data_IF_200746180412
#
_entry.id   IF_200746180412
#
_cell.length_a   1.000
_cell.length_b   1.000
_cell.length_c   1.000
_cell.angle_alpha   90.00
_cell.angle_beta   90.00
_cell.angle_gamma   90.00
#
_symmetry.space_group_name_H-M   'P 1'
#
loop_
_entity.id
_entity.type
_entity.pdbx_description
1 polymer ?
#
# COMPACT_ATOMS: atom_id res chain seq x y z
N UNK A 1 -5.03 -5.21 -19.21
CA UNK A 1 -4.58 -4.09 -18.16
C UNK A 1 -3.36 -4.05 -18.22
N UNK A 2 -2.71 -2.87 -18.62
CA UNK A 2 -1.74 -2.34 -18.34
C UNK A 2 -1.02 -1.89 -16.43
N UNK A 3 0.04 -1.68 -16.55
CA UNK A 3 1.24 -1.81 -15.80
C UNK A 3 0.05 -0.81 -14.48
N UNK A 4 0.14 0.73 -15.25
CA UNK A 4 -0.65 2.02 -14.83
C UNK A 4 -2.23 1.43 -14.30
N UNK A 5 -2.92 0.81 -15.18
CA UNK A 5 -4.20 0.20 -15.01
C UNK A 5 -4.42 -0.35 -13.79
N UNK A 6 -3.30 -1.58 -13.69
CA UNK A 6 -3.50 -1.95 -12.33
C UNK A 6 -3.10 -1.25 -11.24
N UNK A 7 -2.24 -0.28 -11.43
CA UNK A 7 -1.77 0.40 -10.04
C UNK A 7 -3.26 1.16 -9.34
N UNK A 8 -3.76 1.74 -10.37
CA UNK A 8 -5.14 2.93 -10.54
C UNK A 8 -6.36 1.24 -9.90
N UNK A 9 -6.62 0.33 -10.68
CA UNK A 9 -7.44 -0.59 -9.70
C UNK A 9 -7.31 -1.10 -8.45
N UNK A 10 -6.12 -1.29 -8.27
CA UNK A 10 -5.33 -1.61 -6.79
C UNK A 10 -5.79 -0.41 -5.70
N UNK A 11 -5.73 0.99 -6.27
CA UNK A 11 -6.54 1.82 -4.96
C UNK A 11 -7.62 1.99 -5.07
N UNK A 12 -8.20 1.62 -6.18
CA UNK A 12 -9.89 1.98 -5.57
C UNK A 12 -10.07 0.54 -5.23
N UNK A 13 -9.30 -0.85 -4.93
CA UNK A 13 -9.81 -1.47 -3.95
C UNK A 13 -9.72 -1.51 -2.75
N UNK A 14 -8.58 -0.44 -2.51
CA UNK A 14 -8.03 0.06 -1.13
C UNK A 14 -9.49 0.73 -0.75
N UNK A 15 -10.13 1.78 -1.44
CA UNK A 15 -10.99 2.95 -1.70
C UNK A 15 -12.12 2.36 -1.59
N UNK A 16 -12.42 1.43 -1.91
CA UNK A 16 -13.77 0.97 -1.80
C UNK A 16 -13.92 -0.45 -1.03
N UNK A 17 -12.91 -0.04 0.21
CA UNK A 17 -12.35 -1.20 1.41
C UNK A 17 -12.85 -2.89 1.24
N UNK A 18 -12.36 -3.45 0.12
CA UNK A 18 -12.26 -4.56 -0.74
C UNK A 18 -10.80 -5.15 -0.26
N UNK A 19 -11.03 -5.36 0.77
CA UNK A 19 -9.58 -5.68 0.93
C UNK A 19 -9.14 -7.18 0.98
N UNK A 20 -9.87 -8.26 1.04
CA UNK A 20 -10.09 -9.30 0.05
C UNK A 20 -9.29 -9.43 -1.17
N UNK A 21 -10.44 -8.69 -2.16
CA UNK A 21 -9.99 -8.84 -3.41
C UNK A 21 -8.47 -8.08 -3.63
N UNK A 22 -8.34 -7.18 -2.89
CA UNK A 22 -6.82 -6.59 -2.52
C UNK A 22 -5.80 -7.59 -2.40
N UNK A 23 -5.88 -8.35 -1.40
CA UNK A 23 -4.63 -9.22 -0.82
C UNK A 23 -4.72 -10.51 -2.06
N UNK A 24 -5.61 -10.42 -2.55
CA UNK A 24 -5.40 -11.29 -4.31
C UNK A 24 -4.39 -10.54 -4.67
N UNK A 25 -4.48 -9.28 -5.08
CA UNK A 25 -3.27 -8.84 -5.95
C UNK A 25 -1.44 -9.04 -5.74
N UNK A 26 -1.68 -9.75 -3.88
CA UNK A 26 -0.40 -9.82 -4.14
C UNK A 26 0.17 -11.66 -4.50
N UNK A 27 1.23 -11.21 -5.17
CA UNK A 27 2.31 -12.61 -5.05
C UNK A 27 2.30 -13.15 -3.92
N UNK A 28 2.55 -14.57 -4.01
CA UNK A 28 2.56 -15.83 -2.63
C UNK A 28 4.22 -15.25 -2.04
N UNK A 29 4.89 -14.61 -2.88
CA UNK A 29 6.66 -13.88 -2.19
C UNK A 29 6.02 -12.71 -1.71
N UNK A 30 4.69 -11.91 -2.08
CA UNK A 30 4.37 -10.59 -2.13
C UNK A 30 4.43 -9.52 -0.54
N UNK A 31 5.29 -8.63 -0.64
CA UNK A 31 5.59 -7.78 0.25
C UNK A 31 4.79 -6.40 0.45
N UNK A 32 4.49 -6.04 1.79
CA UNK A 32 4.00 -4.35 1.23
C UNK A 32 4.90 -3.83 2.56
N UNK A 33 5.52 -2.91 2.47
CA UNK A 33 6.91 -2.25 3.11
C UNK A 33 6.66 -0.60 3.22
N UNK A 34 6.29 0.19 4.36
CA UNK A 34 6.74 1.55 5.06
C UNK A 34 7.92 1.40 5.83
N UNK A 35 8.81 1.72 5.13
CA UNK A 35 9.91 2.74 5.73
C UNK A 35 9.82 3.38 6.66
N UNK A 36 10.75 3.70 8.14
CA UNK A 36 10.71 4.59 8.87
C UNK A 36 11.43 5.54 8.35
N UNK A 37 12.75 5.80 7.66
CA UNK A 37 13.86 6.66 7.06
C UNK A 37 12.54 7.22 5.32
N UNK A 38 11.66 6.18 5.02
CA UNK A 38 10.67 6.84 3.77
C UNK A 38 11.73 6.70 2.76
N UNK A 39 11.70 7.32 1.73
CA UNK A 39 13.33 7.30 0.65
C UNK A 39 14.22 6.80 1.10
N UNK A 40 14.82 7.40 2.51
CA UNK A 40 16.33 7.35 2.50
C UNK A 40 16.80 6.18 3.27
N UNK A 41 15.62 4.78 3.36
CA UNK A 41 15.41 3.54 4.23
C UNK A 41 15.88 2.92 2.44
N UNK A 42 17.01 2.35 2.41
CA UNK A 42 17.59 1.44 1.45
C UNK A 42 17.26 -0.08 1.94
N UNK A 43 16.36 -1.09 0.64
CA UNK A 43 16.04 -2.24 1.17
C UNK A 43 16.90 -3.22 1.36
N UNK A 44 16.39 -3.94 2.36
CA UNK A 44 17.92 -4.52 2.99
C UNK A 44 18.14 -3.98 4.43
N UNK A 45 18.30 -2.53 4.79
CA UNK A 45 19.14 -1.84 5.48
C UNK A 45 17.99 -2.05 7.24
N UNK A 46 18.78 -2.62 7.95
CA UNK A 46 18.73 -3.52 9.30
C UNK A 46 18.06 -2.16 9.93
N UNK A 47 16.75 -1.93 9.87
CA UNK A 47 16.03 -0.77 10.15
C UNK A 47 14.55 -0.86 11.20
N UNK A 48 14.04 -0.27 11.74
CA UNK A 48 12.32 -0.49 11.64
C UNK A 48 11.60 0.16 10.31
N UNK A 49 10.31 -0.20 10.49
CA UNK A 49 9.70 0.18 9.60
C UNK A 49 7.84 0.48 10.25
N UNK A 50 7.44 1.15 9.37
CA UNK A 50 6.03 1.38 10.31
C UNK A 50 5.57 0.44 9.78
N UNK A 51 5.87 -0.64 8.76
CA UNK A 51 5.07 -1.66 8.33
C UNK A 51 5.98 -2.32 7.65
N UNK A 52 6.04 -3.41 7.53
CA UNK A 52 6.96 -4.56 7.14
C UNK A 52 6.21 -5.90 7.04
N UNK A 53 5.43 -6.24 6.28
CA UNK A 53 4.29 -7.11 5.97
C UNK A 53 3.93 -7.98 4.50
N UNK A 54 4.83 -9.70 5.39
CA UNK A 54 4.70 -9.92 4.55
C UNK A 54 3.15 -11.45 4.04
N UNK A 55 2.51 -11.65 3.22
CA UNK A 55 0.88 -11.74 2.46
C UNK A 55 0.64 -12.56 3.98
N UNK A 56 1.16 -13.43 4.75
CA UNK A 56 0.42 -13.72 5.94
C UNK A 56 -0.04 -12.75 7.25
N UNK A 57 1.01 -11.63 7.17
CA UNK A 57 0.71 -10.87 8.05
C UNK A 57 -0.17 -9.80 7.45
N UNK A 58 -0.46 -9.66 6.34
CA UNK A 58 -1.09 -8.17 5.80
C UNK A 58 -2.47 -9.50 5.84
N UNK A 59 -2.51 -10.53 5.81
CA UNK A 59 -4.02 -11.35 5.83
C UNK A 59 -4.71 -11.75 7.26
N UNK A 60 -3.62 -11.03 8.16
CA UNK A 60 -4.43 -11.16 9.55
C UNK A 60 -4.62 -9.30 9.45
N UNK A 61 -4.26 -8.59 9.42
CA UNK A 61 -4.21 -7.24 9.08
C UNK A 61 -5.90 -6.98 8.74
N UNK A 62 -5.98 -7.63 7.10
CA UNK A 62 -7.21 -7.55 6.63
C UNK A 62 -8.62 -8.44 7.36
N UNK A 63 -8.09 -9.56 8.49
CA UNK A 63 -8.50 -10.41 8.99
C UNK A 63 -9.63 -8.90 10.03
N UNK A 64 -8.44 -8.11 10.68
CA UNK A 64 -8.58 -7.48 11.98
C UNK A 64 -10.07 -6.34 11.31
N UNK A 65 -9.43 -5.71 10.36
CA UNK A 65 -10.11 -4.47 10.07
C UNK A 65 -11.33 -4.80 9.61
N UNK A 66 -11.94 -6.72 9.66
CA UNK A 66 -12.85 -7.16 9.08
C UNK A 66 -13.96 -7.02 10.19
N UNK A 67 -13.05 -7.34 11.27
CA UNK A 67 -13.69 -7.99 12.89
C UNK A 67 -14.45 -6.45 13.84
N UNK A 68 -15.64 -6.73 13.39
CA UNK A 68 -16.72 -5.78 14.17
C UNK A 68 -16.18 -5.51 15.30
N UNK A 69 -15.47 -6.21 16.55
CA UNK A 69 -15.19 -5.79 17.85
C UNK A 69 -13.75 -5.08 17.56
N UNK A 70 -13.35 -4.45 16.15
CA UNK A 70 -12.44 -3.63 16.06
C UNK A 70 -12.77 -2.27 16.61
N UNK A 71 -12.62 -2.28 17.80
CA UNK A 71 -12.70 -0.72 18.54
C UNK A 71 -11.66 0.45 17.61
N UNK A 72 -10.35 0.28 17.23
CA UNK A 72 -10.00 0.87 16.61
C UNK A 72 -10.86 1.63 15.19
N UNK A 73 -11.94 0.93 14.41
CA UNK A 73 -12.69 0.79 13.57
C UNK A 73 -14.20 1.33 13.90
N UNK A 74 -13.93 1.72 15.10
CA UNK A 74 -15.76 2.47 15.78
C UNK A 74 -15.44 3.62 15.52
N UNK A 75 -15.71 4.70 14.65
CA UNK A 75 -16.45 4.58 13.53
C UNK A 75 -15.47 3.84 12.34
N UNK A 76 -15.87 3.12 11.02
CA UNK A 76 -15.10 2.89 10.81
C UNK A 76 -14.64 3.26 9.79
N UNK A 77 -13.29 3.60 9.27
CA UNK A 77 -11.88 4.63 8.93
C UNK A 77 -11.87 4.39 7.00
N UNK A 78 -12.29 5.31 6.37
CA UNK A 78 -12.18 5.46 4.63
C UNK A 78 -11.12 5.78 4.27
N UNK A 79 -10.33 5.78 3.46
CA UNK A 79 -9.50 6.18 2.18
C UNK A 79 -9.72 6.58 1.10
N UNK A 80 -9.45 7.37 0.80
CA UNK A 80 -9.08 8.33 -0.38
C UNK A 80 -7.13 7.63 -1.07
N UNK A 81 -7.17 7.79 -2.01
CA UNK A 81 -5.88 7.78 -3.13
C UNK A 81 -5.84 8.79 -4.30
N UNK A 82 -5.25 9.55 -4.04
CA UNK A 82 -5.16 10.72 -5.31
C UNK A 82 -3.90 10.51 -5.63
N UNK A 83 -3.70 9.84 -7.01
CA UNK A 83 -2.82 9.24 -7.29
C UNK A 83 -2.20 10.13 -8.89
N UNK A 84 -1.15 10.51 -8.87
CA UNK A 84 -0.12 11.18 -10.07
C UNK A 84 -0.18 9.66 -11.12
N UNK A 85 0.23 10.01 -12.27
CA UNK A 85 0.63 8.99 -13.03
C UNK A 85 1.01 8.18 -12.57
N UNK A 86 1.54 6.76 -12.61
CA UNK A 86 2.19 5.61 -12.27
C UNK A 86 3.25 5.88 -13.77
N UNK A 87 4.12 6.18 -12.66
CA UNK A 87 5.62 6.09 -14.06
C UNK A 87 6.59 4.58 -14.01
N UNK A 88 6.89 4.45 -15.12
CA UNK A 88 7.53 3.15 -15.56
C UNK A 88 8.62 3.11 -15.50
N UNK A 89 9.67 2.68 -14.09
CA UNK A 89 11.16 2.92 -14.45
C UNK A 89 12.32 2.22 -15.03
N UNK A 90 11.44 0.19 -14.84
CA UNK A 90 11.84 -0.32 -15.35
C UNK A 90 10.86 -1.11 -16.17
N UNK A 91 11.66 -2.19 -16.69
CA UNK A 91 10.60 -3.40 -16.81
C UNK A 91 10.41 -4.25 -18.14
N UNK A 92 9.81 -5.44 -18.30
CA UNK A 92 9.98 -5.97 -19.33
C UNK A 92 8.29 -6.78 -19.97
N UNK A 93 8.26 -7.59 -20.61
CA UNK A 93 7.00 -8.36 -20.71
C UNK A 93 6.49 -9.28 -19.22
N UNK A 94 7.41 -9.01 -18.48
CA UNK A 94 7.08 -10.24 -17.06
C UNK A 94 7.19 -9.70 -16.06
N UNK A 95 8.12 -8.34 -15.99
CA UNK A 95 8.21 -7.86 -14.77
C UNK A 95 8.06 -6.26 -15.00
N UNK A 96 7.70 -5.52 -13.60
CA UNK A 96 7.35 -4.17 -14.31
C UNK A 96 7.75 -3.14 -13.11
N UNK A 97 8.72 -2.36 -12.86
CA UNK A 97 8.53 -1.42 -11.77
C UNK A 97 8.09 0.00 -12.00
N UNK A 98 6.72 0.34 -10.73
CA UNK A 98 6.46 1.62 -10.79
C UNK A 98 6.76 2.32 -9.90
N UNK A 99 6.90 3.81 -10.66
CA UNK A 99 6.89 4.88 -9.09
C UNK A 99 5.93 5.86 -9.61
N UNK A 100 4.69 6.02 -8.17
CA UNK A 100 3.78 6.46 -7.87
C UNK A 100 3.56 7.61 -6.89
N UNK A 101 3.84 9.23 -7.36
CA UNK A 101 3.60 10.29 -6.06
C UNK A 101 2.02 10.25 -5.69
N UNK A 102 1.77 10.08 -4.46
CA UNK A 102 0.05 10.89 -3.90
C UNK A 102 0.09 11.60 -2.73
N UNK A 103 -1.21 11.95 -2.90
CA UNK A 103 -1.81 12.15 -1.73
C UNK A 103 -2.55 11.21 -1.03
N UNK A 104 -2.75 10.51 -0.16
CA UNK A 104 -3.75 9.96 0.54
C UNK A 104 -3.81 10.52 2.04
N UNK A 105 -5.40 10.24 2.23
CA UNK A 105 -6.62 10.79 3.02
C UNK A 105 -7.14 9.66 3.21
N UNK A 106 -6.95 9.34 4.52
CA UNK A 106 -7.55 8.57 5.85
C UNK A 106 -9.02 9.40 6.45
N UNK A 107 -10.01 9.32 6.50
CA UNK A 107 -11.29 10.08 7.67
C UNK A 107 -11.50 8.81 8.48
N UNK A 108 -11.73 9.60 9.64
CA UNK A 108 -12.57 8.48 11.12
C UNK A 108 -13.62 9.37 11.66
N UNK A 109 -14.64 9.26 11.61
CA UNK A 109 -15.33 10.23 12.36
C UNK A 109 -15.12 11.45 12.14
N UNK A 110 -14.79 12.53 12.97
CA UNK A 110 -14.13 14.30 12.81
C UNK A 110 -13.02 14.12 12.46
N UNK A 111 -11.94 13.15 12.21
CA UNK A 111 -10.90 12.70 12.55
C UNK A 111 -10.10 13.18 10.72
N UNK A 112 -9.29 13.71 10.26
CA UNK A 112 -8.85 13.42 9.27
C UNK A 112 -7.20 13.41 9.09
N UNK A 113 -6.81 12.43 8.65
CA UNK A 113 -5.28 12.07 8.20
C UNK A 113 -4.85 12.55 7.26
N UNK A 114 -3.84 13.04 6.31
CA UNK A 114 -3.57 13.72 5.52
C UNK A 114 -1.86 13.41 5.15
N UNK A 115 -1.50 12.16 4.42
CA UNK A 115 -0.15 11.74 3.82
C UNK A 115 -0.04 11.97 2.43
N UNK A 116 1.57 12.21 2.49
CA UNK A 116 2.29 12.48 1.22
C UNK A 116 3.27 11.76 1.18
N UNK A 117 3.65 11.35 -0.07
CA UNK A 117 4.55 10.37 -0.35
C UNK A 117 4.15 9.39 -1.73
N UNK A 118 5.27 8.64 -2.05
CA UNK A 118 5.14 7.90 -3.27
C UNK A 118 5.22 6.28 -2.76
N UNK A 119 4.88 5.71 -3.74
CA UNK A 119 5.05 4.16 -3.79
C UNK A 119 5.42 3.72 -4.66
N UNK A 120 6.21 2.87 -4.55
CA UNK A 120 6.98 1.93 -5.49
C UNK A 120 6.43 0.81 -5.79
N UNK A 121 6.23 -0.30 -6.76
CA UNK A 121 5.55 -1.12 -7.12
C UNK A 121 6.26 -2.01 -7.98
N UNK A 122 6.94 -3.51 -7.56
CA UNK A 122 7.62 -4.20 -8.19
C UNK A 122 6.53 -5.40 -8.81
N UNK A 123 5.62 -5.05 -9.83
CA UNK A 123 4.93 -6.52 -10.24
C UNK A 123 5.82 -7.21 -11.03
N UNK A 124 5.05 -8.34 -10.85
CA UNK A 124 5.42 -9.75 -11.92
C UNK A 124 4.67 -10.48 -12.73
N UNK A 125 4.39 -10.86 -13.58
CA UNK A 125 3.75 -11.78 -14.48
C UNK A 125 3.59 -13.04 -13.56
N UNK A 126 2.01 -13.35 -13.35
CA UNK A 126 1.43 -14.42 -13.33
C UNK A 126 0.57 -14.82 -14.25
N UNK A 127 0.74 -16.07 -15.21
CA UNK A 127 -0.25 -15.69 -16.35
C UNK A 127 -0.23 -14.53 -17.15
N UNK A 128 -1.78 -14.53 -17.31
CA UNK A 128 -2.38 -13.02 -17.75
C UNK A 128 -2.40 -11.82 -17.06
N UNK A 129 -2.25 -12.26 -15.59
CA UNK A 129 -2.39 -11.29 -14.75
C UNK A 129 -0.95 -10.45 -13.57
N UNK A 130 -1.22 -9.14 -13.82
CA UNK A 130 0.26 -8.96 -13.06
C UNK A 130 -0.56 -9.04 -11.06
N UNK A 131 1.11 -9.25 -10.98
CA UNK A 131 0.85 -9.80 -8.85
C UNK A 131 1.89 -8.72 -8.46
N UNK A 132 1.77 -8.22 -7.47
CA UNK A 132 2.48 -7.55 -6.38
C UNK A 132 3.79 -8.48 -5.59
N UNK A 133 4.66 -7.94 -6.16
CA UNK A 133 5.95 -8.64 -5.21
C UNK A 133 6.43 -8.15 -4.20
N UNK A 134 6.21 -6.54 -4.47
CA UNK A 134 6.72 -5.10 -3.34
C UNK A 134 5.62 -4.19 -3.65
N UNK A 135 5.33 -3.82 -3.27
CA UNK A 135 4.62 -2.30 -2.59
C UNK A 135 5.39 -2.09 -1.42
N UNK A 136 6.39 -0.99 -1.84
CA UNK A 136 6.74 0.26 -1.05
C UNK A 136 6.32 1.47 -1.16
N UNK A 137 5.91 2.20 0.37
CA UNK A 137 5.52 3.12 0.79
C UNK A 137 6.34 3.89 1.24
N UNK A 138 6.55 5.34 0.65
CA UNK A 138 7.45 6.14 1.10
C UNK A 138 7.02 7.71 1.83
N UNK A 139 6.49 7.61 3.20
CA UNK A 139 6.27 8.98 3.36
C UNK A 139 6.93 10.02 3.61
N UNK A 140 6.32 11.27 3.08
CA UNK A 140 7.55 12.50 3.10
C UNK A 140 8.60 12.88 4.28
N UNK A 141 6.87 12.30 5.46
CA UNK A 141 7.32 12.90 7.03
C UNK A 141 7.50 10.95 7.55
N UNK A 142 7.86 10.57 7.24
CA UNK A 142 8.13 8.41 7.50
C UNK A 142 8.77 9.25 9.11
N UNK A 143 9.74 9.83 9.42
CA UNK A 143 10.44 9.94 10.69
C UNK A 143 10.00 10.62 11.96
N UNK A 144 9.22 11.69 11.62
CA UNK A 144 8.15 12.31 12.40
C UNK A 144 7.27 11.49 13.30
N UNK A 145 6.71 12.10 14.50
CA UNK A 145 5.55 11.12 15.24
C UNK A 145 4.31 11.37 14.35
N UNK A 146 4.10 10.26 13.89
CA UNK A 146 2.90 9.62 13.16
C UNK A 146 1.05 9.55 13.96
N UNK A 147 0.41 10.08 13.56
CA UNK A 147 -1.02 9.22 14.17
C UNK A 147 -1.18 7.81 13.81
N UNK A 148 -2.09 7.02 14.44
CA UNK A 148 -2.03 5.89 13.87
C UNK A 148 -2.51 5.81 12.79
N UNK A 149 -1.89 5.17 11.76
CA UNK A 149 -2.72 4.83 10.20
C UNK A 149 -3.14 3.38 10.63
N UNK A 150 -4.68 3.66 10.23
CA UNK A 150 -5.51 2.49 10.57
C UNK A 150 -5.31 1.31 9.01
N UNK A 151 -5.43 2.17 7.74
CA UNK A 151 -5.20 1.22 6.72
C UNK A 151 -4.36 1.56 5.60
N UNK A 152 -4.07 1.65 4.29
CA UNK A 152 -2.96 1.26 3.81
C UNK A 152 -2.70 2.28 3.01
N UNK A 153 -1.94 3.38 3.01
CA UNK A 153 -1.71 4.24 2.24
C UNK A 153 -0.47 3.96 1.00
#
# INVERSE_FOLDING_TARGET
MTPQEFIAYEARLLDEARYDDWLTLFAADGRYWVPLKGAAQAEGEPHNALADEDHLLLSLRVQRLKNPKAHSQHPRSRSQHVLQVSQQLKGDAYSCELHTPFLYIESRGSRQLLLAGSATHRLVRAGDAWRIRLKRVDLLDAGEPLPAIQLFP
#
